data_IF_737587745233
#
_entry.id   IF_737587745233
#
_cell.length_a   1.000
_cell.length_b   1.000
_cell.length_c   1.000
_cell.angle_alpha   90.00
_cell.angle_beta   90.00
_cell.angle_gamma   90.00
#
_symmetry.space_group_name_H-M   'P 1'
#
loop_
_entity.id
_entity.type
_entity.pdbx_description
1 polymer ?
#
# COMPACT_ATOMS: atom_id res chain seq x y z
N UNK A 1 -37.43 -42.67 16.73
CA UNK A 1 -38.19 -41.31 16.98
C UNK A 1 -36.93 -40.45 17.86
N UNK A 2 -36.77 -39.51 17.61
CA UNK A 2 -37.10 -38.03 17.16
C UNK A 2 -35.94 -37.76 18.99
N UNK A 3 -35.15 -36.73 18.34
CA UNK A 3 -34.45 -35.58 18.23
C UNK A 3 -35.04 -35.33 20.42
N UNK A 4 -34.01 -35.16 21.00
CA UNK A 4 -33.47 -33.37 21.03
C UNK A 4 -32.25 -32.65 22.13
N UNK A 5 -30.62 -32.96 21.48
CA UNK A 5 -30.09 -31.40 22.35
C UNK A 5 -29.60 -30.34 21.31
N UNK A 6 -30.31 -29.01 21.44
CA UNK A 6 -29.85 -28.02 21.03
C UNK A 6 -29.40 -27.57 22.27
N UNK A 7 -28.55 -25.78 22.06
CA UNK A 7 -27.85 -25.47 21.14
C UNK A 7 -26.37 -24.90 21.95
N UNK A 8 -25.95 -24.21 21.52
CA UNK A 8 -24.90 -23.08 22.41
C UNK A 8 -23.34 -23.79 21.94
N UNK A 9 -22.82 -23.31 21.13
CA UNK A 9 -22.29 -21.89 21.09
C UNK A 9 -21.83 -21.85 19.67
N UNK A 10 -22.24 -20.61 19.02
CA UNK A 10 -22.21 -19.87 17.83
C UNK A 10 -20.77 -19.54 17.51
N UNK A 11 -20.02 -19.93 17.03
CA UNK A 11 -18.72 -19.37 16.65
C UNK A 11 -18.70 -19.32 15.22
N UNK A 12 -19.50 -17.59 14.88
CA UNK A 12 -19.14 -16.63 13.91
C UNK A 12 -17.40 -16.69 13.70
N UNK A 13 -16.97 -17.26 12.63
CA UNK A 13 -15.93 -17.09 12.59
C UNK A 13 -16.16 -16.17 11.25
N UNK A 14 -16.21 -14.52 11.82
CA UNK A 14 -16.24 -13.43 10.75
C UNK A 14 -14.49 -13.20 10.38
N UNK A 15 -14.19 -14.20 9.55
CA UNK A 15 -13.24 -13.67 8.67
C UNK A 15 -13.24 -12.71 8.07
N UNK A 16 -12.85 -11.56 8.36
CA UNK A 16 -12.92 -10.04 8.35
C UNK A 16 -11.36 -10.00 7.01
N UNK A 17 -11.38 -11.01 5.78
CA UNK A 17 -10.91 -10.98 5.37
C UNK A 17 -10.68 -9.23 4.24
N UNK A 18 -9.83 -8.53 4.73
CA UNK A 18 -9.52 -7.34 4.20
C UNK A 18 -9.62 -7.13 2.57
N UNK A 19 -10.87 -7.81 1.85
CA UNK A 19 -11.66 -7.34 0.80
C UNK A 19 -11.70 -5.84 1.03
N UNK A 20 -11.06 -4.73 0.84
CA UNK A 20 -11.59 -3.56 0.26
C UNK A 20 -12.64 -3.61 -1.21
N UNK A 21 -13.63 -3.50 -1.30
CA UNK A 21 -14.96 -3.83 -2.12
C UNK A 21 -14.35 -3.44 -3.16
N UNK A 22 -14.23 -4.52 -4.39
CA UNK A 22 -13.49 -4.79 -5.61
C UNK A 22 -14.37 -3.83 -6.20
N UNK A 23 -15.90 -2.71 -5.83
CA UNK A 23 -16.08 -1.97 -6.55
C UNK A 23 -14.92 -0.38 -6.06
N UNK A 24 -14.52 0.28 -6.58
CA UNK A 24 -13.89 1.20 -6.41
C UNK A 24 -14.97 2.58 -6.16
N UNK A 25 -15.15 2.80 -4.93
CA UNK A 25 -15.77 3.82 -4.42
C UNK A 25 -15.53 4.78 -5.59
N UNK A 26 -16.38 5.62 -6.11
CA UNK A 26 -16.35 7.04 -7.33
C UNK A 26 -15.23 7.50 -6.07
N UNK A 27 -13.86 8.28 -6.17
CA UNK A 27 -13.50 9.36 -5.55
C UNK A 27 -14.39 10.63 -5.47
N UNK A 28 -14.05 10.66 -4.36
CA UNK A 28 -14.79 11.99 -3.56
C UNK A 28 -13.64 13.39 -3.56
N UNK A 29 -13.30 14.85 -4.23
CA UNK A 29 -12.46 15.58 -3.47
C UNK A 29 -11.90 15.24 -2.54
N UNK A 30 -10.36 15.31 -2.42
CA UNK A 30 -10.04 15.44 -1.18
C UNK A 30 -9.37 13.86 -0.86
N UNK A 31 -9.65 12.62 -1.72
CA UNK A 31 -9.24 11.44 -1.74
C UNK A 31 -8.22 11.44 -1.67
N UNK A 32 -6.98 10.69 -1.44
CA UNK A 32 -5.40 10.59 -1.31
C UNK A 32 -5.69 8.82 -1.84
N UNK A 33 -4.35 8.78 -2.48
CA UNK A 33 -3.73 7.44 -3.07
C UNK A 33 -2.58 7.55 -3.19
N UNK A 34 -1.47 6.17 -2.87
CA UNK A 34 -0.43 5.81 -3.18
C UNK A 34 -0.19 4.99 -4.44
N UNK A 35 0.14 5.13 -5.13
CA UNK A 35 0.63 4.34 -6.85
C UNK A 35 2.30 4.46 -6.73
N UNK A 36 2.55 3.24 -7.32
CA UNK A 36 3.78 3.09 -8.18
C UNK A 36 3.80 4.15 -9.36
N UNK A 37 5.05 4.16 -10.21
CA UNK A 37 5.53 5.31 -11.35
C UNK A 37 4.17 4.54 -12.20
N UNK A 38 3.48 5.80 -13.16
CA UNK A 38 2.51 5.48 -14.53
C UNK A 38 1.04 4.84 -13.82
N UNK A 39 0.99 5.51 -12.66
CA UNK A 39 -0.58 5.64 -12.39
C UNK A 39 -0.97 4.23 -12.20
N UNK A 40 -0.30 3.22 -12.06
CA UNK A 40 -0.85 2.08 -11.65
C UNK A 40 -0.87 1.46 -10.26
N UNK A 41 -1.24 0.58 -10.22
CA UNK A 41 -1.46 0.11 -8.61
C UNK A 41 0.26 -1.08 -8.15
N UNK A 42 0.32 -1.29 -7.36
CA UNK A 42 1.57 -1.60 -6.67
C UNK A 42 1.38 -3.04 -7.52
N UNK A 43 2.65 -3.27 -8.93
CA UNK A 43 2.26 -4.56 -8.83
C UNK A 43 3.16 -5.73 -7.61
N UNK A 44 3.50 -6.95 -7.68
CA UNK A 44 4.32 -7.37 -7.77
C UNK A 44 5.44 -7.41 -7.73
N UNK A 45 6.43 -7.30 -7.08
CA UNK A 45 7.98 -7.30 -6.89
C UNK A 45 8.19 -8.61 -6.98
N UNK A 46 8.80 -9.20 -8.13
CA UNK A 46 10.27 -9.99 -7.96
C UNK A 46 11.87 -10.13 -8.17
N UNK A 47 12.86 -10.43 -7.03
CA UNK A 47 13.74 -10.02 -6.83
C UNK A 47 14.75 -11.21 -6.79
N UNK A 48 15.99 -11.32 -6.85
CA UNK A 48 16.75 -12.47 -6.22
C UNK A 48 17.19 -12.34 -4.81
N UNK A 49 17.40 -13.40 -4.30
CA UNK A 49 18.44 -12.95 -2.93
C UNK A 49 19.48 -11.95 -2.80
N UNK A 50 19.93 -11.28 -1.79
CA UNK A 50 20.45 -10.40 -2.00
C UNK A 50 20.90 -9.06 -3.28
N UNK A 51 19.93 -8.76 -3.63
CA UNK A 51 19.98 -7.86 -4.97
C UNK A 51 19.51 -6.61 -4.47
N UNK A 52 19.92 -5.38 -4.53
CA UNK A 52 19.39 -4.26 -4.47
C UNK A 52 18.06 -3.97 -4.54
N UNK A 53 17.00 -3.83 -3.78
CA UNK A 53 15.86 -3.23 -3.92
C UNK A 53 16.02 -1.63 -4.45
N UNK A 54 15.09 -1.28 -5.62
CA UNK A 54 15.08 0.22 -5.78
C UNK A 54 13.41 0.28 -5.44
N UNK A 55 12.88 1.24 -4.62
CA UNK A 55 11.29 1.38 -4.41
C UNK A 55 11.23 2.90 -5.14
N UNK A 56 10.17 2.83 -5.70
CA UNK A 56 9.19 4.32 -5.92
C UNK A 56 8.04 4.49 -5.59
N UNK A 57 7.51 5.36 -5.12
CA UNK A 57 6.05 5.63 -5.15
C UNK A 57 5.92 7.17 -5.19
N UNK A 58 4.47 7.16 -5.44
CA UNK A 58 3.57 9.15 -5.09
C UNK A 58 2.69 9.08 -4.91
N UNK A 59 2.19 10.03 -4.62
CA UNK A 59 1.18 10.26 -3.34
C UNK A 59 0.16 11.19 -4.59
N UNK A 60 -1.05 11.03 -4.59
CA UNK A 60 -1.95 11.45 -5.50
C UNK A 60 -3.42 12.07 -4.58
N UNK A 61 -3.49 13.26 -5.11
CA UNK A 61 -4.54 14.11 -4.19
C UNK A 61 -5.80 14.32 -5.35
N UNK A 62 -7.29 13.71 -4.89
CA UNK A 62 -8.09 13.82 -6.31
C UNK A 62 -8.70 15.10 -6.20
N UNK A 63 -8.63 15.97 -6.86
CA UNK A 63 -8.91 17.88 -6.84
C UNK A 63 -8.50 18.24 -7.91
N UNK A 64 -9.55 19.33 -8.12
CA UNK A 64 -9.35 20.44 -9.72
C UNK A 64 -8.14 20.52 -9.63
N UNK A 65 -7.82 20.40 -11.19
CA UNK A 65 -6.66 20.86 -12.04
C UNK A 65 -6.98 22.37 -12.23
N UNK A 66 -5.98 23.03 -12.87
CA UNK A 66 -6.41 24.36 -13.61
C UNK A 66 -7.12 24.62 -14.32
N UNK A 67 -7.76 23.19 -15.13
CA UNK A 67 -8.99 23.99 -15.86
C UNK A 67 -10.16 23.46 -15.33
N UNK A 68 -10.57 23.68 -13.94
CA UNK A 68 -11.57 23.25 -13.10
C UNK A 68 -12.50 21.64 -13.25
N UNK A 69 -11.10 20.62 -13.72
CA UNK A 69 -11.83 19.52 -14.24
C UNK A 69 -11.17 18.65 -12.81
N UNK A 70 -12.19 18.07 -12.19
CA UNK A 70 -11.62 16.91 -11.32
C UNK A 70 -10.86 15.80 -11.98
N UNK A 71 -9.48 15.16 -10.74
CA UNK A 71 -8.57 14.74 -11.42
C UNK A 71 -7.50 14.47 -10.19
N UNK A 72 -7.08 13.18 -10.45
CA UNK A 72 -5.86 13.11 -9.64
C UNK A 72 -4.43 13.77 -10.04
N UNK A 73 -4.58 14.33 -9.35
CA UNK A 73 -2.79 15.07 -8.79
C UNK A 73 -1.58 14.71 -8.28
N UNK A 74 -0.78 14.37 -8.97
CA UNK A 74 0.15 13.87 -8.08
C UNK A 74 1.28 15.05 -6.88
N UNK A 75 1.27 14.67 -6.11
CA UNK A 75 1.82 15.71 -4.63
C UNK A 75 3.58 15.56 -4.21
N UNK A 76 3.33 16.81 -4.37
CA UNK A 76 5.10 17.34 -4.29
C UNK A 76 5.36 17.59 -2.56
N UNK A 77 6.50 17.39 -2.38
CA UNK A 77 7.21 17.89 -1.10
C UNK A 77 6.39 16.99 0.51
N UNK A 78 6.01 15.77 0.08
CA UNK A 78 4.74 15.31 1.02
C UNK A 78 5.91 13.96 1.41
N UNK A 79 5.88 13.58 2.97
CA UNK A 79 6.58 12.32 3.36
C UNK A 79 6.04 10.92 3.16
N UNK A 80 6.02 10.31 2.34
CA UNK A 80 5.77 8.80 2.06
C UNK A 80 6.58 7.51 3.38
N UNK A 81 5.99 6.87 4.34
CA UNK A 81 6.82 5.63 4.90
C UNK A 81 6.52 4.69 3.98
N UNK A 82 7.79 3.82 3.99
CA UNK A 82 7.69 2.78 3.55
C UNK A 82 7.92 1.37 4.79
N UNK A 83 7.79 -0.05 4.53
CA UNK A 83 7.73 -0.83 5.83
C UNK A 83 7.58 -1.97 4.67
N UNK A 84 8.81 -2.81 5.14
CA UNK A 84 8.88 -4.48 4.52
C UNK A 84 8.63 -5.15 6.05
N UNK A 85 7.31 -5.93 5.43
CA UNK A 85 7.71 -7.09 6.54
C UNK A 85 7.77 -8.56 5.80
N UNK A 86 8.23 -9.58 7.05
CA UNK A 86 8.17 -10.97 6.38
C UNK A 86 6.92 -11.42 6.49
N UNK A 87 7.21 -13.17 6.24
CA UNK A 87 5.58 -13.57 6.42
C UNK A 87 5.56 -13.98 8.03
N UNK A 88 5.90 -13.78 8.67
CA UNK A 88 5.76 -13.55 10.30
C UNK A 88 4.95 -12.26 10.72
N UNK A 89 5.04 -11.68 9.87
CA UNK A 89 4.46 -10.02 9.89
C UNK A 89 5.55 -9.41 10.96
N UNK A 90 6.88 -9.61 10.83
CA UNK A 90 8.22 -8.90 11.64
C UNK A 90 8.75 -7.41 10.43
N UNK A 91 8.41 -6.53 11.11
CA UNK A 91 9.11 -5.72 10.52
C UNK A 91 11.06 -5.65 9.78
N UNK A 92 11.40 -5.71 8.40
CA UNK A 92 12.65 -6.30 8.28
C UNK A 92 13.82 -5.14 7.82
N UNK A 93 12.65 -4.25 6.98
CA UNK A 93 12.86 -2.81 6.77
C UNK A 93 11.86 -1.77 7.00
N UNK A 94 12.43 -0.25 7.13
CA UNK A 94 11.37 0.62 6.93
C UNK A 94 12.75 2.02 6.63
N UNK A 95 11.80 2.78 5.92
CA UNK A 95 12.48 4.10 5.48
C UNK A 95 11.24 5.33 5.49
N UNK A 96 11.87 6.36 5.35
CA UNK A 96 10.84 7.59 4.46
C UNK A 96 11.23 8.69 3.82
N UNK A 97 10.53 8.53 2.67
CA UNK A 97 11.24 9.42 1.34
C UNK A 97 9.95 10.63 1.00
N UNK A 98 10.24 11.76 0.55
CA UNK A 98 9.70 12.57 0.12
C UNK A 98 9.74 12.65 -1.09
N UNK A 99 8.23 13.31 -1.16
CA UNK A 99 7.77 13.32 -2.95
C UNK A 99 8.64 14.25 -3.34
N UNK A 100 9.74 13.92 -4.22
CA UNK A 100 10.39 15.15 -5.40
C UNK A 100 9.73 16.30 -5.89
N UNK A 101 10.22 17.57 -5.82
CA UNK A 101 10.00 18.52 -6.41
C UNK A 101 9.12 18.66 -7.48
N UNK A 102 9.58 17.43 -8.83
CA UNK A 102 10.03 18.02 -10.32
C UNK A 102 9.62 16.72 -10.75
N UNK A 103 9.36 15.68 -9.58
CA UNK A 103 9.13 14.35 -10.37
C UNK A 103 7.79 13.74 -9.36
N UNK A 104 7.93 13.84 -8.21
CA UNK A 104 6.70 13.99 -7.73
C UNK A 104 6.85 12.28 -7.11
N UNK A 105 7.86 12.03 -7.04
CA UNK A 105 8.51 10.34 -6.71
C UNK A 105 9.02 10.46 -5.42
N UNK A 106 8.79 9.66 -4.29
CA UNK A 106 9.42 9.70 -3.03
C UNK A 106 10.15 7.71 -3.44
N UNK A 107 11.78 8.18 -3.78
CA UNK A 107 12.48 7.48 -3.30
C UNK A 107 13.20 7.04 -2.00
N UNK A 108 12.54 5.86 -1.45
CA UNK A 108 13.45 5.30 -0.01
C UNK A 108 15.07 5.30 -0.32
N UNK A 109 15.24 4.94 0.30
CA UNK A 109 17.06 4.23 0.14
C UNK A 109 17.09 2.64 -0.24
N UNK A 110 18.57 2.38 -1.07
CA UNK A 110 17.98 0.81 -1.67
C UNK A 110 18.57 -0.03 -0.62
N UNK A 111 18.01 -1.41 -0.48
CA UNK A 111 18.01 -2.26 0.31
C UNK A 111 18.08 -3.26 -0.09
N UNK A 112 18.28 -4.60 0.73
CA UNK A 112 18.78 -6.29 0.26
C UNK A 112 17.36 -7.01 1.16
N UNK A 113 16.99 -7.93 0.57
CA UNK A 113 16.44 -9.08 0.99
C UNK A 113 17.62 -10.34 1.06
N UNK A 114 18.25 -11.21 2.05
CA UNK A 114 18.83 -11.87 1.48
C UNK A 114 17.88 -13.72 1.69
N UNK A 115 16.86 -13.48 2.22
CA UNK A 115 16.17 -14.81 2.90
C UNK A 115 14.98 -14.69 1.24
N UNK A 116 14.78 -16.40 0.80
CA UNK A 116 13.89 -16.33 -0.03
C UNK A 116 12.57 -16.54 0.66
N UNK A 117 11.27 -16.05 -0.15
CA UNK A 117 10.01 -15.95 0.05
C UNK A 117 9.40 -14.37 -0.17
N UNK A 118 8.07 -14.83 0.66
CA UNK A 118 6.93 -13.16 0.05
C UNK A 118 7.03 -12.42 1.66
N UNK A 119 7.54 -11.24 1.03
CA UNK A 119 7.47 -9.84 1.92
C UNK A 119 6.07 -8.56 1.69
N UNK A 120 6.09 -8.47 2.29
CA UNK A 120 4.66 -7.51 2.07
C UNK A 120 5.62 -5.78 2.15
N UNK A 121 5.22 -5.14 1.49
CA UNK A 121 5.69 -3.69 1.29
C UNK A 121 4.16 -3.33 1.23
N UNK A 122 4.56 -2.29 2.44
CA UNK A 122 3.36 -1.58 3.19
C UNK A 122 3.95 0.11 2.59
N UNK A 123 3.19 0.80 2.02
CA UNK A 123 3.56 2.38 1.64
C UNK A 123 2.81 3.33 2.62
N UNK A 124 2.83 4.46 3.22
CA UNK A 124 1.70 5.22 4.02
C UNK A 124 2.03 6.69 3.70
N UNK A 125 0.61 7.49 3.81
CA UNK A 125 1.04 8.57 4.02
C UNK A 125 0.06 9.33 5.54
N UNK A 126 0.82 9.74 6.25
CA UNK A 126 0.15 10.22 7.73
C UNK A 126 -0.16 11.57 7.89
N UNK A 127 0.36 12.73 6.79
CA UNK A 127 0.17 14.17 6.59
C UNK A 127 -0.98 14.93 6.54
N UNK A 128 -1.26 16.01 6.18
CA UNK A 128 -2.20 16.93 6.79
C UNK A 128 -3.36 16.71 5.29
N UNK A 129 -3.04 15.43 4.42
CA UNK A 129 -4.36 15.28 3.82
C UNK A 129 -4.96 14.05 4.39
N UNK A 130 -5.73 13.68 3.84
CA UNK A 130 -6.28 12.42 4.04
C UNK A 130 -5.69 11.50 3.99
N UNK A 131 -5.38 10.28 5.37
CA UNK A 131 -4.22 9.27 5.11
C UNK A 131 -4.67 8.24 4.28
N UNK A 132 -3.71 7.68 3.64
CA UNK A 132 -3.93 6.61 2.59
C UNK A 132 -2.54 5.76 2.84
N UNK A 133 -2.95 4.06 2.39
CA UNK A 133 -2.03 3.48 2.34
C UNK A 133 -2.09 2.52 0.90
N UNK A 134 -0.72 1.82 0.85
CA UNK A 134 -0.73 1.46 -0.72
C UNK A 134 -0.13 -0.10 0.33
N UNK A 135 -0.04 -1.40 -0.36
CA UNK A 135 0.33 -2.59 -0.19
C UNK A 135 0.27 -3.48 -1.13
N UNK A 136 1.65 -3.96 -1.42
CA UNK A 136 2.06 -4.96 -2.18
C UNK A 136 2.66 -6.38 -1.45
N UNK A 137 3.28 -7.28 -3.01
CA UNK A 137 4.43 -8.27 -2.10
C UNK A 137 5.45 -8.28 -3.03
N UNK A 138 6.44 -8.54 -2.31
CA UNK A 138 7.98 -8.64 -2.46
C UNK A 138 8.34 -10.03 -2.51
N UNK A 139 8.67 -10.85 -3.93
CA UNK A 139 8.76 -12.05 -3.98
C UNK A 139 10.29 -12.38 -4.50
N UNK A 140 11.00 -12.69 -3.18
CA UNK A 140 12.55 -12.92 -3.01
C UNK A 140 12.60 -14.61 -3.66
N UNK A 141 12.93 -14.27 -5.43
CA UNK A 141 13.17 -16.00 -5.62
C UNK A 141 14.40 -16.16 -6.27
#
# INVERSE_FOLDING_TARGET
MKVKFLPIVLITLIAVCGLQPLFAAKPHLGDTKIIIVNAQPFQEISVSPGSDIELQARLYLFYYNNVLKVTWIPQICRYLDFYVYDSSNNLVWSDSAITNFFTANANPDKFTLNKKGTYTLKVKYEGDLKHCQSTTKINVI
#
